data_IF_521646458488
#
_entry.id   IF_521646458488
#
_cell.length_a   1.000
_cell.length_b   1.000
_cell.length_c   1.000
_cell.angle_alpha   90.00
_cell.angle_beta   90.00
_cell.angle_gamma   90.00
#
_symmetry.space_group_name_H-M   'P 1'
#
loop_
_entity.id
_entity.type
_entity.pdbx_description
1 polymer ?
#
# COMPACT_ATOMS: atom_id res chain seq x y z
N UNK A 1 7.72 20.58 -40.06
CA UNK A 1 8.35 19.52 -39.31
C UNK A 1 7.94 19.28 -37.80
N UNK A 2 6.67 18.04 -38.27
CA UNK A 2 6.37 17.20 -37.07
C UNK A 2 7.12 17.37 -35.92
N UNK A 3 6.69 17.65 -34.94
CA UNK A 3 7.66 17.11 -33.45
C UNK A 3 6.26 16.51 -33.03
N UNK A 4 5.76 15.05 -33.46
CA UNK A 4 4.49 13.94 -32.52
C UNK A 4 5.28 13.91 -31.26
N UNK A 5 5.30 14.88 -30.22
CA UNK A 5 5.18 14.00 -28.92
C UNK A 5 4.07 13.72 -28.64
N UNK A 6 4.11 12.44 -28.24
CA UNK A 6 2.35 12.13 -27.32
C UNK A 6 2.49 12.78 -26.50
N UNK A 7 1.29 13.91 -26.89
CA UNK A 7 0.41 14.53 -25.25
C UNK A 7 0.05 13.80 -24.68
N UNK A 8 0.74 13.63 -23.61
CA UNK A 8 0.18 12.50 -22.51
C UNK A 8 -0.73 13.05 -21.94
N UNK A 9 -1.91 13.87 -22.31
CA UNK A 9 -2.80 14.71 -21.51
C UNK A 9 -3.50 14.09 -20.71
N UNK A 10 -3.73 14.39 -19.25
CA UNK A 10 -4.29 13.37 -18.39
C UNK A 10 -6.13 12.79 -18.70
N UNK A 11 -5.78 11.48 -18.91
CA UNK A 11 -7.33 11.17 -18.94
C UNK A 11 -8.05 12.22 -17.88
N UNK A 12 -8.85 12.85 -18.35
CA UNK A 12 -9.68 14.08 -17.25
C UNK A 12 -11.30 12.77 -17.01
N UNK A 13 -11.34 11.74 -17.92
CA UNK A 13 -12.94 11.58 -17.95
C UNK A 13 -13.09 10.29 -16.99
N UNK A 14 -13.75 10.52 -16.34
CA UNK A 14 -14.01 8.94 -15.04
C UNK A 14 -14.34 7.82 -15.81
N UNK A 15 -13.32 6.68 -15.69
CA UNK A 15 -13.73 5.39 -16.24
C UNK A 15 -14.00 4.64 -14.94
N UNK A 16 -14.69 3.18 -15.02
CA UNK A 16 -14.76 2.41 -14.29
C UNK A 16 -13.24 1.77 -13.62
N UNK A 17 -13.70 1.83 -12.26
CA UNK A 17 -12.28 1.16 -11.26
C UNK A 17 -12.59 -0.43 -11.76
N UNK A 18 -11.66 -1.21 -12.06
CA UNK A 18 -11.52 -2.29 -11.87
C UNK A 18 -10.15 -2.63 -11.34
N UNK A 19 -9.94 -4.09 -11.22
CA UNK A 19 -8.88 -4.78 -10.26
C UNK A 19 -7.40 -4.68 -10.99
N UNK A 20 -8.00 -4.65 -12.31
CA UNK A 20 -6.67 -4.94 -13.20
C UNK A 20 -6.34 -3.74 -13.84
N UNK A 21 -7.05 -2.35 -13.97
CA UNK A 21 -6.87 -1.34 -14.03
C UNK A 21 -5.90 -0.62 -13.01
N UNK A 22 -6.00 -1.35 -11.28
CA UNK A 22 -5.49 -0.65 -10.06
C UNK A 22 -4.08 -1.51 -10.31
N UNK A 23 -4.26 -3.10 -11.24
CA UNK A 23 -2.94 -3.19 -11.02
C UNK A 23 -2.13 -2.75 -12.07
N UNK A 24 -2.24 -2.44 -13.41
CA UNK A 24 -1.42 -1.99 -14.23
C UNK A 24 -0.89 0.18 -14.11
N UNK A 25 -1.53 0.49 -13.22
CA UNK A 25 -1.31 1.58 -12.18
C UNK A 25 -0.31 1.50 -11.41
N UNK A 26 -0.27 0.35 -10.21
CA UNK A 26 0.64 0.04 -9.72
C UNK A 26 2.27 -0.45 -10.37
N UNK A 27 1.80 -0.85 -11.18
CA UNK A 27 2.87 -1.80 -12.07
C UNK A 27 3.55 0.03 -12.57
N UNK A 28 3.15 0.72 -13.21
CA UNK A 28 3.31 2.32 -13.94
C UNK A 28 4.31 3.20 -12.43
N UNK A 29 3.87 2.87 -11.78
CA UNK A 29 4.63 3.12 -10.39
C UNK A 29 5.65 2.63 -10.04
N UNK A 30 6.19 1.44 -10.30
CA UNK A 30 6.95 0.60 -10.25
C UNK A 30 6.69 -0.70 -8.58
N UNK A 31 5.60 -0.73 -8.56
CA UNK A 31 5.32 -1.86 -7.27
C UNK A 31 5.10 -3.12 -8.11
N UNK A 32 5.21 -3.70 -7.24
CA UNK A 32 5.68 -5.50 -7.59
C UNK A 32 3.76 -5.76 -6.90
N UNK A 33 3.33 -6.44 -7.56
CA UNK A 33 2.00 -7.20 -7.21
C UNK A 33 1.57 -8.60 -7.86
N UNK A 34 0.60 -9.38 -6.95
CA UNK A 34 0.18 -10.47 -6.99
C UNK A 34 -1.77 -10.50 -7.36
N UNK A 35 -2.10 -10.85 -8.16
CA UNK A 35 -3.44 -11.31 -8.27
C UNK A 35 -3.69 -12.69 -7.75
N UNK A 36 -4.63 -12.57 -6.64
CA UNK A 36 -4.79 -13.44 -6.66
C UNK A 36 -5.94 -14.64 -7.27
N UNK A 37 -6.12 -15.95 -7.45
CA UNK A 37 -6.46 -16.89 -8.44
C UNK A 37 -7.83 -16.52 -8.35
N UNK A 38 -8.77 -16.24 -9.56
CA UNK A 38 -10.18 -16.16 -9.39
C UNK A 38 -10.87 -16.90 -9.14
N UNK A 39 -11.67 -17.40 -7.70
CA UNK A 39 -12.27 -18.06 -7.34
C UNK A 39 -13.76 -17.49 -7.63
N UNK A 40 -13.87 -18.89 -8.35
CA UNK A 40 -15.62 -18.56 -8.44
C UNK A 40 -16.61 -17.95 -7.90
N UNK A 41 -17.34 -16.75 -8.08
CA UNK A 41 -18.30 -15.96 -6.75
C UNK A 41 -17.74 -15.30 -5.86
N UNK A 42 -16.35 -14.86 -5.85
CA UNK A 42 -15.67 -14.08 -5.11
C UNK A 42 -14.76 -12.89 -6.03
N UNK A 43 -14.81 -11.88 -5.59
CA UNK A 43 -13.91 -10.54 -6.54
C UNK A 43 -12.91 -10.98 -6.30
N UNK A 44 -11.50 -10.85 -7.54
CA UNK A 44 -10.16 -10.79 -7.49
C UNK A 44 -9.71 -10.28 -6.66
N UNK A 45 -8.89 -10.51 -5.88
CA UNK A 45 -8.31 -9.38 -4.55
C UNK A 45 -6.51 -9.22 -5.57
N UNK A 46 -6.34 -7.79 -5.22
CA UNK A 46 -4.59 -7.63 -5.88
C UNK A 46 -3.85 -7.30 -4.52
N UNK A 47 -2.74 -8.20 -4.49
CA UNK A 47 -1.59 -7.53 -3.30
C UNK A 47 -0.54 -7.42 -3.93
N UNK A 48 -0.19 -6.56 -2.71
CA UNK A 48 1.05 -5.97 -3.21
C UNK A 48 1.18 -5.44 -1.33
N UNK A 49 2.37 -4.99 -1.16
CA UNK A 49 3.25 -5.03 0.31
C UNK A 49 4.56 -4.49 0.41
N UNK A 50 5.22 -4.08 1.44
CA UNK A 50 6.45 -4.15 1.69
C UNK A 50 6.98 -4.33 3.06
N UNK A 51 8.02 -4.54 2.91
CA UNK A 51 9.14 -5.51 4.56
C UNK A 51 7.69 -5.37 5.64
N UNK A 52 6.87 -4.69 6.28
CA UNK A 52 6.59 -3.91 7.30
C UNK A 52 5.09 -4.28 6.75
N UNK A 53 4.57 -4.79 5.75
CA UNK A 53 2.93 -4.80 5.55
C UNK A 53 2.71 -5.35 4.86
N UNK A 54 1.76 -6.04 4.78
CA UNK A 54 0.82 -6.90 3.07
C UNK A 54 -0.68 -5.96 2.90
N UNK A 55 -0.58 -5.58 1.64
CA UNK A 55 -1.50 -4.68 1.20
C UNK A 55 -2.66 -5.44 0.09
N UNK A 56 -4.04 -5.17 0.32
CA UNK A 56 -4.91 -6.23 -0.56
C UNK A 56 -5.96 -5.04 -0.81
N UNK A 57 -6.00 -5.28 -2.02
CA UNK A 57 -7.31 -4.19 -2.61
C UNK A 57 -8.30 -5.01 -3.25
N UNK A 58 -9.52 -4.61 -3.27
CA UNK A 58 -10.63 -5.49 -3.82
C UNK A 58 -11.72 -4.37 -4.34
N UNK A 59 -12.56 -4.25 -5.39
CA UNK A 59 -13.79 -3.45 -5.91
C UNK A 59 -14.89 -4.62 -5.51
N UNK A 60 -15.57 -3.72 -4.04
CA UNK A 60 -16.52 -4.71 -3.53
C UNK A 60 -17.79 -3.57 -3.73
N UNK A 61 -18.57 -3.98 -4.30
CA UNK A 61 -19.83 -3.08 -4.91
C UNK A 61 -19.51 -1.74 -5.58
N UNK A 62 -19.84 -0.85 -4.85
CA UNK A 62 -19.68 0.73 -4.99
C UNK A 62 -17.98 1.03 -4.57
N UNK A 63 -17.31 0.32 -3.93
CA UNK A 63 -16.57 0.99 -3.24
C UNK A 63 -14.99 0.04 -3.91
N UNK A 64 -13.71 0.97 -3.77
CA UNK A 64 -12.32 0.31 -3.94
C UNK A 64 -11.95 0.39 -2.33
N UNK A 65 -11.60 -1.18 -1.79
CA UNK A 65 -11.15 -1.19 -0.11
C UNK A 65 -9.77 -1.42 -0.22
N UNK A 66 -8.77 -0.44 0.12
CA UNK A 66 -7.39 -0.81 0.31
C UNK A 66 -7.31 -1.05 1.85
N UNK A 67 -6.62 -2.08 2.24
CA UNK A 67 -6.46 -2.95 3.35
C UNK A 67 -5.48 -3.35 3.54
N UNK A 68 -4.50 -3.23 4.64
CA UNK A 68 -3.29 -3.09 4.81
C UNK A 68 -3.11 -3.74 5.84
N UNK A 69 -2.50 -5.06 6.00
CA UNK A 69 -2.20 -5.65 7.37
C UNK A 69 -0.23 -5.43 7.73
N UNK A 70 -0.54 -4.80 9.18
CA UNK A 70 0.84 -4.65 9.60
C UNK A 70 1.40 -6.60 9.65
N UNK A 71 2.97 -6.32 9.71
CA UNK A 71 3.35 -7.65 9.59
C UNK A 71 3.40 -8.17 10.99
N UNK A 72 3.78 -7.33 12.14
CA UNK A 72 3.78 -7.32 13.44
C UNK A 72 2.68 -8.10 13.80
N UNK A 73 2.88 -9.34 14.81
CA UNK A 73 1.59 -10.55 15.15
C UNK A 73 1.85 -10.39 16.72
N UNK A 74 1.29 -9.37 17.16
CA UNK A 74 0.57 -9.00 18.75
C UNK A 74 0.08 -10.57 19.49
N UNK A 75 0.52 -10.82 20.94
CA UNK A 75 -0.36 -11.34 21.12
C UNK A 75 -1.87 -10.73 22.06
N UNK A 76 -2.52 -11.89 21.72
CA UNK A 76 -4.01 -12.19 23.15
C UNK A 76 -4.04 -10.64 23.81
N UNK A 77 -3.07 -11.19 24.73
CA UNK A 77 -2.61 -10.20 26.19
C UNK A 77 -2.57 -8.57 25.54
N UNK A 78 -2.24 -8.39 25.11
CA UNK A 78 -1.97 -7.17 24.55
C UNK A 78 -3.39 -6.30 23.54
N UNK A 79 -4.40 -7.18 23.60
CA UNK A 79 -5.76 -5.98 22.81
C UNK A 79 -6.43 -5.47 23.49
N UNK A 80 -6.02 -4.91 24.90
CA UNK A 80 -6.40 -3.93 25.72
C UNK A 80 -5.40 -2.42 24.74
N UNK A 81 -3.45 -2.80 25.10
CA UNK A 81 -2.95 -1.80 23.97
C UNK A 81 -3.29 -1.84 22.53
N UNK A 82 -3.50 -2.50 22.03
CA UNK A 82 -3.72 -2.39 20.52
C UNK A 82 -5.23 -1.48 20.48
N UNK A 83 -6.18 -1.68 21.52
CA UNK A 83 -7.54 -0.93 21.54
C UNK A 83 -6.77 0.79 21.42
N UNK A 84 -6.75 0.92 23.04
CA UNK A 84 -5.97 2.23 23.16
C UNK A 84 -5.69 2.80 21.92
N UNK A 85 -4.32 1.94 21.12
CA UNK A 85 -3.62 2.27 20.26
C UNK A 85 -4.23 3.07 18.67
N UNK A 86 -5.50 2.26 18.31
CA UNK A 86 -6.10 2.17 17.47
C UNK A 86 -7.34 3.50 17.50
N UNK A 87 -7.81 3.59 19.05
CA UNK A 87 -8.62 5.02 19.31
C UNK A 87 -7.68 6.04 18.90
N UNK A 88 -6.71 5.87 19.86
CA UNK A 88 -5.48 7.04 19.52
C UNK A 88 -5.25 7.52 18.30
N UNK A 89 -5.00 6.54 17.58
CA UNK A 89 -4.99 6.87 16.01
C UNK A 89 -6.25 7.48 15.17
N UNK A 90 -7.28 6.63 15.11
CA UNK A 90 -8.38 7.33 14.60
C UNK A 90 -8.64 8.65 15.30
N UNK A 91 -8.84 8.78 16.54
CA UNK A 91 -9.43 10.21 16.85
C UNK A 91 -8.31 11.63 16.53
N UNK A 92 -7.62 11.24 15.48
CA UNK A 92 -5.96 12.26 15.97
C UNK A 92 -5.93 12.19 13.93
N UNK A 93 -6.39 10.55 13.33
CA UNK A 93 -5.87 10.80 12.07
C UNK A 93 -7.45 10.48 11.05
N UNK A 94 -7.61 11.25 10.00
CA UNK A 94 -8.84 10.64 9.51
C UNK A 94 -8.26 9.45 8.74
N UNK A 95 -7.38 9.34 8.05
CA UNK A 95 -7.03 8.22 7.11
C UNK A 95 -5.72 7.74 7.63
N UNK A 96 -5.14 6.22 7.39
CA UNK A 96 -6.55 5.18 7.54
C UNK A 96 -6.83 4.62 8.77
N UNK A 97 -8.07 4.22 8.86
CA UNK A 97 -8.62 3.76 9.81
C UNK A 97 -7.74 2.67 10.66
N UNK A 98 -7.55 2.28 11.45
CA UNK A 98 -7.07 1.77 12.26
C UNK A 98 -7.58 0.73 13.25
N UNK A 99 -7.62 -0.61 12.77
CA UNK A 99 -8.32 -1.90 13.95
C UNK A 99 -7.54 -3.22 14.04
N UNK A 100 -8.01 -3.59 14.81
CA UNK A 100 -7.18 -5.25 14.92
C UNK A 100 -8.65 -6.53 15.00
N UNK A 101 -8.23 -7.34 14.61
CA UNK A 101 -8.47 -8.66 14.66
C UNK A 101 -8.19 -9.99 15.47
N UNK A 102 -8.76 -10.96 15.85
CA UNK A 102 -8.24 -12.06 16.53
C UNK A 102 -8.14 -13.08 15.01
N UNK A 103 -6.37 -13.59 15.13
CA UNK A 103 -6.50 -14.86 14.04
C UNK A 103 -6.87 -15.77 14.39
N UNK A 104 -8.03 -16.24 14.25
CA UNK A 104 -8.73 -17.84 14.98
C UNK A 104 -7.42 -18.82 14.95
N UNK A 105 -6.29 -18.98 14.05
CA UNK A 105 -5.99 -20.24 14.02
C UNK A 105 -4.17 -20.14 14.48
N UNK A 106 -3.86 -18.70 15.09
CA UNK A 106 -2.73 -18.25 15.43
C UNK A 106 -2.22 -17.81 17.05
N UNK A 107 -3.75 -17.59 17.89
CA UNK A 107 -3.52 -17.37 18.93
C UNK A 107 -2.90 -16.05 18.99
N UNK A 108 -2.94 -15.13 17.77
CA UNK A 108 -2.55 -13.70 17.74
C UNK A 108 -3.66 -13.10 17.25
N UNK A 109 -3.14 -11.56 17.10
CA UNK A 109 -3.59 -10.27 16.75
C UNK A 109 -3.08 -9.96 15.10
N UNK A 110 -3.68 -9.30 14.98
CA UNK A 110 -3.25 -8.72 13.29
C UNK A 110 -3.81 -6.91 13.66
N UNK A 111 -2.80 -6.31 13.55
CA UNK A 111 -3.25 -4.88 13.21
C UNK A 111 -3.71 -4.46 11.69
N UNK A 112 -4.42 -3.73 11.60
CA UNK A 112 -4.59 -3.79 10.08
C UNK A 112 -5.56 -1.99 9.79
N UNK A 113 -5.21 -1.75 9.04
CA UNK A 113 -5.10 -0.38 8.79
C UNK A 113 -6.08 -0.20 6.69
N UNK A 114 -7.11 0.20 7.25
CA UNK A 114 -8.02 0.71 6.18
C UNK A 114 -8.41 1.90 5.50
N UNK A 115 -8.39 2.35 3.73
CA UNK A 115 -8.96 3.27 3.42
C UNK A 115 -9.93 2.80 2.41
N UNK A 116 -10.83 3.39 2.04
CA UNK A 116 -12.30 3.29 0.91
C UNK A 116 -12.45 4.20 0.37
N UNK A 117 -12.66 4.38 -1.11
CA UNK A 117 -12.79 5.26 -1.78
C UNK A 117 -14.63 4.75 -2.63
N UNK A 118 -15.53 5.43 -2.84
CA UNK A 118 -16.19 5.57 -3.89
C UNK A 118 -15.68 5.71 -5.27
N UNK A 119 -15.84 4.25 -6.25
CA UNK A 119 -15.81 4.41 -7.43
C UNK A 119 -17.17 4.20 -8.30
N UNK A 120 -18.33 4.10 -7.81
CA UNK A 120 -19.80 4.39 -7.87
C UNK A 120 -19.82 4.94 -9.46
N UNK A 121 -19.01 6.50 -9.71
CA UNK A 121 -19.40 7.12 -11.05
C UNK A 121 -18.20 6.68 -11.72
N UNK A 122 -16.92 5.49 -11.50
CA UNK A 122 -15.87 5.74 -12.16
C UNK A 122 -14.67 6.51 -11.71
N UNK A 123 -13.30 6.27 -11.92
CA UNK A 123 -12.30 7.58 -11.24
C UNK A 123 -11.60 7.83 -12.72
N UNK A 124 -10.99 9.08 -12.60
CA UNK A 124 -9.94 8.84 -13.43
C UNK A 124 -8.14 8.77 -12.88
N UNK A 125 -7.54 8.51 -14.17
CA UNK A 125 -6.10 8.07 -13.49
C UNK A 125 -5.64 8.64 -12.34
N UNK A 126 -5.65 9.95 -12.18
CA UNK A 126 -5.44 10.95 -11.50
C UNK A 126 -6.07 10.40 -9.99
N UNK A 127 -7.33 10.72 -10.00
CA UNK A 127 -8.14 10.38 -8.65
C UNK A 127 -7.49 9.45 -8.21
N UNK A 128 -7.54 8.34 -9.25
CA UNK A 128 -6.99 6.69 -8.82
C UNK A 128 -5.41 6.41 -7.79
N UNK A 129 -4.76 6.99 -8.79
CA UNK A 129 -3.10 7.12 -8.54
C UNK A 129 -3.09 7.90 -7.21
N UNK A 130 -3.72 9.33 -7.37
CA UNK A 130 -3.93 9.99 -5.99
C UNK A 130 -4.50 9.43 -4.72
N UNK A 131 -5.36 8.50 -5.13
CA UNK A 131 -5.92 7.56 -3.62
C UNK A 131 -4.62 6.36 -3.13
N UNK A 132 -4.28 5.99 -4.19
CA UNK A 132 -3.38 4.64 -4.01
C UNK A 132 -1.73 5.54 -3.39
N UNK A 133 -1.43 6.68 -4.09
CA UNK A 133 -0.26 7.04 -2.97
C UNK A 133 -0.62 7.74 -1.76
N UNK A 134 -1.42 7.94 -2.11
CA UNK A 134 -1.82 8.90 -0.33
C UNK A 134 -1.93 7.68 0.36
N UNK A 135 -2.69 6.85 0.05
CA UNK A 135 -2.81 5.15 1.05
C UNK A 135 -2.04 4.84 1.49
N UNK A 136 -0.52 4.69 0.50
CA UNK A 136 0.81 4.08 0.60
C UNK A 136 1.35 5.03 1.54
N UNK A 137 1.21 6.22 1.62
CA UNK A 137 1.80 7.37 2.47
C UNK A 137 1.40 7.13 3.50
N UNK A 138 -0.19 7.52 3.69
CA UNK A 138 -0.60 7.55 4.87
C UNK A 138 -0.69 5.88 5.98
N UNK A 139 -0.04 4.60 4.98
CA UNK A 139 0.28 3.76 5.91
C UNK A 139 1.38 3.34 6.38
N UNK A 140 2.24 4.12 5.48
CA UNK A 140 4.01 4.31 6.67
C UNK A 140 3.65 5.16 7.82
N UNK A 141 3.02 6.05 7.70
CA UNK A 141 2.93 7.00 8.77
C UNK A 141 2.06 5.82 10.28
N UNK A 142 1.17 5.13 9.69
CA UNK A 142 0.68 4.44 10.76
C UNK A 142 1.17 3.59 11.31
N UNK A 143 2.24 2.82 10.41
CA UNK A 143 3.09 1.42 10.63
C UNK A 143 3.99 1.92 11.68
N UNK A 144 4.64 3.09 11.33
CA UNK A 144 5.55 4.06 12.24
C UNK A 144 5.30 4.26 13.62
N UNK A 145 4.03 4.68 13.39
CA UNK A 145 3.45 4.94 14.84
C UNK A 145 2.92 3.81 15.94
N UNK A 146 2.52 2.62 14.72
CA UNK A 146 2.87 1.14 15.68
C UNK A 146 4.57 0.75 15.97
N UNK A 147 4.94 0.97 15.33
CA UNK A 147 6.25 0.34 15.50
C UNK A 147 6.83 1.30 17.10
N UNK A 148 6.60 2.49 16.91
CA UNK A 148 6.77 2.99 18.19
C UNK A 148 6.72 2.56 18.97
N UNK A 149 5.05 1.95 19.51
CA UNK A 149 4.81 1.52 20.28
C UNK A 149 4.44 0.14 20.49
N UNK A 150 5.07 -0.81 19.73
CA UNK A 150 5.38 -1.94 19.60
C UNK A 150 6.42 -2.26 18.98
N UNK A 151 7.58 -2.09 19.67
CA UNK A 151 8.72 -2.03 19.15
C UNK A 151 8.92 -3.73 18.82
N UNK A 152 8.50 -4.63 19.67
CA UNK A 152 9.14 -5.66 20.31
C UNK A 152 8.59 -7.46 19.60
N UNK A 153 7.52 -6.13 18.62
CA UNK A 153 6.81 -6.98 17.32
C UNK A 153 7.44 -6.92 16.02
N UNK A 154 8.70 -5.80 16.46
CA UNK A 154 9.47 -6.04 15.09
C UNK A 154 10.66 -6.62 14.71
N UNK A 155 10.24 -7.60 13.53
CA UNK A 155 10.91 -8.97 13.46
C UNK A 155 11.97 -8.77 12.39
N UNK A 156 11.61 -7.70 11.25
CA UNK A 156 12.35 -7.16 9.85
C UNK A 156 13.10 -5.94 9.92
N UNK A 157 13.84 -5.97 11.02
CA UNK A 157 14.78 -4.75 11.05
C UNK A 157 15.80 -5.12 10.15
N UNK A 158 16.58 -5.67 10.37
CA UNK A 158 17.93 -6.53 9.96
C UNK A 158 17.76 -6.81 8.47
N UNK A 159 16.29 -7.23 8.13
CA UNK A 159 16.15 -7.30 6.89
C UNK A 159 15.74 -5.80 5.99
N UNK A 160 15.30 -5.20 6.02
CA UNK A 160 14.71 -3.65 6.60
C UNK A 160 16.37 -2.73 5.92
N UNK A 161 17.36 -2.89 6.97
CA UNK A 161 18.30 -2.01 6.82
C UNK A 161 19.29 -2.59 5.86
N UNK A 162 19.01 -3.89 4.95
CA UNK A 162 19.67 -4.88 3.82
C UNK A 162 19.28 -4.05 2.73
N UNK A 163 17.93 -4.15 2.89
CA UNK A 163 17.26 -3.20 1.43
C UNK A 163 17.75 -1.91 1.43
N UNK A 164 17.42 -1.37 2.21
CA UNK A 164 18.14 0.08 2.28
C UNK A 164 19.86 0.18 1.52
N UNK A 165 20.95 -0.40 2.16
CA UNK A 165 22.25 -0.71 1.40
C UNK A 165 22.17 -0.90 0.01
N UNK A 166 21.25 -2.12 -0.04
CA UNK A 166 21.23 -2.56 -1.71
C UNK A 166 20.64 -1.65 -2.25
N UNK A 167 19.46 -1.01 -1.98
CA UNK A 167 18.45 0.38 -2.78
C UNK A 167 19.95 1.64 -3.17
N UNK A 168 20.73 2.34 -1.97
CA UNK A 168 21.58 3.04 -2.06
C UNK A 168 22.71 2.82 -3.29
N UNK A 169 23.41 1.22 -3.23
CA UNK A 169 24.41 0.96 -4.27
C UNK A 169 23.42 1.01 -5.57
N UNK A 170 22.10 0.30 -5.57
CA UNK A 170 21.51 0.65 -7.12
C UNK A 170 21.34 2.52 -7.27
N UNK A 171 21.21 2.88 -6.66
CA UNK A 171 20.80 4.73 -7.14
C UNK A 171 22.11 5.25 -7.44
N UNK A 172 23.22 4.91 -6.69
CA UNK A 172 24.73 5.41 -6.76
C UNK A 172 25.43 4.85 -8.26
N UNK A 173 25.16 3.59 -8.36
CA UNK A 173 25.22 2.72 -9.93
C UNK A 173 24.46 3.94 -11.05
N UNK A 174 23.31 3.67 -10.91
CA UNK A 174 22.27 4.67 -11.93
C UNK A 174 22.48 6.14 -11.88
N UNK A 175 23.58 6.65 -10.87
CA UNK A 175 23.56 8.25 -11.05
C UNK A 175 25.01 8.50 -11.96
N UNK A 176 25.98 7.48 -11.54
CA UNK A 176 26.84 7.26 -12.54
C UNK A 176 26.66 6.78 -13.96
N UNK A 177 25.34 5.97 -14.09
CA UNK A 177 25.58 5.65 -15.82
C UNK A 177 24.71 6.65 -16.59
N UNK A 178 23.80 7.66 -15.66
CA UNK A 178 23.65 8.70 -16.06
C UNK A 178 24.66 10.12 -16.73
N UNK A 179 25.60 9.78 -15.63
CA UNK A 179 26.30 10.84 -16.08
C UNK A 179 27.43 10.93 -17.35
N UNK A 180 27.64 9.55 -16.79
CA UNK A 180 28.68 9.15 -18.64
C UNK A 180 27.69 8.85 -19.32
N UNK A 181 26.77 9.09 -19.61
CA UNK A 181 25.76 9.35 -21.06
C UNK A 181 25.91 10.77 -21.41
N UNK A 182 26.12 11.73 -20.39
CA UNK A 182 26.31 13.21 -20.95
C UNK A 182 27.38 13.60 -21.24
N UNK A 183 28.32 12.79 -21.19
CA UNK A 183 29.86 13.04 -21.63
C UNK A 183 29.80 12.59 -22.88
N UNK A 184 28.89 11.90 -23.51
CA UNK A 184 28.92 11.42 -25.47
C UNK A 184 28.22 11.95 -25.93
#
# INVERSE_FOLDING_TARGET
MDTDTPDTAPNPTPTPVTIERVAELLKGQGLNYFLDQPVKDKPTVLRTGFIDTEIFMVVDGPYLVFDARWRGQPDKKDAPKLLAMCNEWNLKQITPVMRFQELAQEDSLVLMASRIISVEAGLNDQQLIGFLLTSIQSLGLAWQFATELLPDYVTWGEELEKLQADAEEKLSAAEAAHEAQKEN
#
